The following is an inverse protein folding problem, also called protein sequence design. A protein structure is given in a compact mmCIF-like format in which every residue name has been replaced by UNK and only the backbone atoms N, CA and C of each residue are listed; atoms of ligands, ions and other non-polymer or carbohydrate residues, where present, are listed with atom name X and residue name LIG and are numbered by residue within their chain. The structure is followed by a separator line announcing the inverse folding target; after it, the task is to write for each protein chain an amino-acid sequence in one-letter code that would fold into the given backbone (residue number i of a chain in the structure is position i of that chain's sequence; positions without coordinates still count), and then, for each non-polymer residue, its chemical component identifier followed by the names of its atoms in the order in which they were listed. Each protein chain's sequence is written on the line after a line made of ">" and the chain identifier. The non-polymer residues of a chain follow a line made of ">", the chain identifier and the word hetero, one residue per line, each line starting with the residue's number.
data_IF_282687108099
#
_entry.id   IF_282687108099
#
_cell.length_a   1.000
_cell.length_b   1.000
_cell.length_c   1.000
_cell.angle_alpha   90.00
_cell.angle_beta   90.00
_cell.angle_gamma   90.00
#
_symmetry.space_group_name_H-M   'P 1'
#
loop_
_entity.id
_entity.type
_entity.pdbx_description
1 polymer ?
#
# COMPACT_ATOMS: atom_id res chain seq x y z
N UNK A 1 7.89 -19.46 14.58
CA UNK A 1 8.72 -18.17 15.08
C UNK A 1 6.85 -17.46 15.40
N UNK A 2 6.85 -16.80 16.18
CA UNK A 2 5.40 -16.12 16.83
C UNK A 2 5.43 -14.90 16.29
N UNK A 3 4.18 -14.72 15.73
CA UNK A 3 3.97 -13.27 14.87
C UNK A 3 3.18 -12.51 15.59
N UNK A 4 2.27 -12.68 16.94
CA UNK A 4 2.19 -12.23 17.67
C UNK A 4 2.02 -11.82 19.17
N UNK A 5 2.09 -10.63 19.55
CA UNK A 5 2.73 -10.22 21.19
C UNK A 5 1.44 -11.38 21.99
N UNK A 6 1.67 -11.81 22.75
CA UNK A 6 0.36 -12.24 24.38
C UNK A 6 0.05 -11.67 24.69
N UNK A 7 0.14 -10.30 24.74
CA UNK A 7 -0.63 -9.16 26.17
C UNK A 7 -2.11 -9.02 24.93
N UNK A 8 -2.77 -8.88 25.71
CA UNK A 8 -4.49 -8.58 24.60
C UNK A 8 -4.56 -7.28 24.35
N UNK A 9 -4.19 -6.37 25.37
CA UNK A 9 -4.23 -4.86 25.27
C UNK A 9 -3.09 -4.98 23.72
N UNK A 10 -1.58 -5.24 23.19
CA UNK A 10 -1.16 -4.79 22.70
C UNK A 10 -1.22 -5.80 21.40
N UNK A 11 -1.86 -7.17 21.77
CA UNK A 11 -2.72 -7.71 20.56
C UNK A 11 -3.39 -7.15 20.15
N UNK A 12 -4.48 -6.13 20.54
CA UNK A 12 -5.50 -5.66 19.67
C UNK A 12 -5.04 -4.32 19.00
N UNK A 13 -4.13 -3.54 19.92
CA UNK A 13 -3.16 -2.81 19.34
C UNK A 13 -2.61 -2.92 17.73
N UNK A 14 -2.07 -4.36 17.53
CA UNK A 14 -1.75 -4.92 16.60
C UNK A 14 -2.79 -4.66 15.28
N UNK A 15 -3.38 -5.93 15.95
CA UNK A 15 -5.04 -5.71 15.29
C UNK A 15 -5.53 -4.63 14.38
N UNK A 16 -5.58 -4.04 15.05
CA UNK A 16 -6.26 -2.12 15.37
C UNK A 16 -5.19 -1.79 14.27
N UNK A 17 -4.24 -1.42 14.23
CA UNK A 17 -3.08 -1.03 13.55
C UNK A 17 -2.98 -1.57 11.95
N UNK A 18 -2.99 -3.10 12.32
CA UNK A 18 -3.35 -3.58 10.98
C UNK A 18 -4.45 -3.24 10.05
N UNK A 19 -5.33 -3.54 10.86
CA UNK A 19 -6.63 -2.91 10.05
C UNK A 19 -6.95 -1.71 9.12
N UNK A 20 -6.11 -0.72 10.41
CA UNK A 20 -6.19 0.97 9.79
C UNK A 20 -5.18 0.81 8.47
N UNK A 21 -4.04 -0.24 8.27
CA UNK A 21 -3.37 -0.26 7.39
C UNK A 21 -4.00 -0.45 5.98
N UNK A 22 -4.69 -1.39 6.25
CA UNK A 22 -5.48 -2.12 5.45
C UNK A 22 -6.67 -1.15 4.82
N UNK A 23 -7.56 -0.73 5.43
CA UNK A 23 -8.12 0.17 5.34
C UNK A 23 -7.70 1.13 4.51
N UNK A 24 -6.80 1.94 5.27
CA UNK A 24 -5.93 2.91 4.82
C UNK A 24 -5.39 2.26 2.75
N UNK A 25 -5.03 1.78 2.27
CA UNK A 25 -4.67 0.62 1.45
C UNK A 25 -6.11 1.06 0.79
N UNK A 26 -6.63 0.14 0.92
CA UNK A 26 -8.14 -0.12 0.40
C UNK A 26 -8.86 0.95 -0.36
N UNK A 27 -8.65 2.08 0.97
CA UNK A 27 -9.96 3.49 0.60
C UNK A 27 -8.71 4.15 -0.82
N UNK A 28 -7.50 4.23 -0.51
CA UNK A 28 -6.22 4.89 -1.55
C UNK A 28 -6.54 4.54 -2.49
N UNK A 29 -6.89 2.90 -3.13
CA UNK A 29 -7.26 1.95 -3.82
C UNK A 29 -8.47 2.75 -5.00
N UNK A 30 -9.34 2.57 -4.12
CA UNK A 30 -10.85 3.03 -3.90
C UNK A 30 -10.70 4.64 -5.06
N UNK A 31 -10.11 5.61 -4.02
CA UNK A 31 -10.21 7.00 -4.47
C UNK A 31 -9.38 6.61 -5.69
N UNK A 32 -8.54 6.15 -6.03
CA UNK A 32 -7.35 6.11 -7.49
C UNK A 32 -7.99 5.70 -8.70
N UNK A 33 -8.50 4.53 -8.11
CA UNK A 33 -9.73 4.17 -9.79
C UNK A 33 -10.88 4.94 -9.50
N UNK A 34 -11.54 5.66 -8.93
CA UNK A 34 -12.66 6.41 -8.67
C UNK A 34 -11.96 7.96 -9.43
N UNK A 35 -10.60 8.28 -9.31
CA UNK A 35 -10.08 9.50 -9.94
C UNK A 35 -9.49 8.89 -11.66
N UNK A 36 -9.41 7.79 -11.73
CA UNK A 36 -8.99 7.18 -12.98
C UNK A 36 -10.31 6.87 -13.89
N UNK A 37 -10.81 6.47 -13.68
CA UNK A 37 -12.32 6.72 -14.42
C UNK A 37 -13.14 8.24 -14.93
N UNK A 38 -12.81 9.03 -13.48
CA UNK A 38 -13.17 10.18 -13.91
C UNK A 38 -12.52 11.19 -14.95
N UNK A 39 -11.07 10.47 -15.04
CA UNK A 39 -10.05 11.17 -15.95
C UNK A 39 -10.38 10.42 -17.62
N UNK A 40 -10.61 9.01 -17.44
CA UNK A 40 -11.17 8.49 -18.57
C UNK A 40 -12.18 9.06 -19.14
N UNK A 41 -13.48 9.93 -18.23
CA UNK A 41 -14.66 10.19 -19.62
C UNK A 41 -13.57 11.82 -20.27
N UNK A 42 -12.37 12.31 -20.25
CA UNK A 42 -12.28 12.81 -20.98
C UNK A 42 -11.51 12.65 -22.04
N UNK A 43 -11.53 11.24 -22.13
CA UNK A 43 -11.19 10.04 -23.65
C UNK A 43 -12.41 10.23 -24.51
N UNK A 44 -13.83 10.45 -24.05
CA UNK A 44 -14.94 10.04 -24.65
C UNK A 44 -15.29 10.95 -26.28
N UNK A 45 -14.66 12.04 -26.06
CA UNK A 45 -14.65 13.32 -26.73
C UNK A 45 -13.70 12.99 -28.07
N UNK A 46 -12.94 12.48 -27.75
CA UNK A 46 -11.46 12.25 -28.30
C UNK A 46 -11.99 10.40 -29.36
N UNK A 47 -12.93 9.96 -28.88
CA UNK A 47 -13.54 8.48 -29.28
C UNK A 47 -14.35 9.44 -30.19
N UNK A 48 -15.33 10.55 -30.01
CA UNK A 48 -16.55 10.50 -30.80
C UNK A 48 -15.58 11.62 -32.42
N UNK A 49 -14.91 11.93 -31.92
CA UNK A 49 -13.89 12.74 -33.03
C UNK A 49 -12.94 11.78 -33.87
N UNK A 50 -12.34 10.69 -33.47
CA UNK A 50 -11.97 9.97 -34.17
C UNK A 50 -13.27 9.04 -34.87
N UNK A 51 -14.40 8.19 -34.56
CA UNK A 51 -15.40 7.66 -35.05
C UNK A 51 -15.77 8.57 -36.41
N UNK A 52 -15.81 9.61 -36.53
CA UNK A 52 -16.23 11.18 -36.82
C UNK A 52 -15.64 11.18 -38.22
N UNK A 53 -14.28 11.03 -37.64
CA UNK A 53 -12.95 11.39 -39.10
C UNK A 53 -12.83 9.96 -39.85
N UNK A 54 -13.08 8.86 -39.03
CA UNK A 54 -13.20 7.20 -39.77
C UNK A 54 -14.33 7.42 -41.11
N UNK A 55 -15.48 7.58 -39.70
CA UNK A 55 -16.72 7.49 -41.08
C UNK A 55 -16.79 8.94 -42.44
N UNK A 56 -16.21 10.03 -41.84
CA UNK A 56 -15.90 10.77 -42.81
C UNK A 56 -15.09 10.47 -44.19
N UNK A 57 -13.79 9.94 -43.83
CA UNK A 57 -12.88 9.93 -44.68
C UNK A 57 -13.32 8.70 -45.90
N UNK A 58 -14.19 7.37 -44.62
CA UNK A 58 -15.01 6.25 -45.73
C UNK A 58 -15.55 7.40 -46.39
N UNK A 59 -16.91 7.91 -45.98
CA UNK A 59 -17.80 8.60 -46.99
C UNK A 59 -16.96 9.59 -48.43
N UNK A 60 -16.18 9.81 -48.46
CA UNK A 60 -15.33 11.23 -49.01
C UNK A 60 -14.65 10.07 -50.01
N UNK A 61 -14.10 9.06 -49.49
CA UNK A 61 -13.34 7.88 -50.18
C UNK A 61 -13.61 7.29 -51.68
N UNK A 62 -15.28 6.98 -51.05
CA UNK A 62 -16.54 6.15 -51.56
C UNK A 62 -16.82 7.26 -52.60
N UNK A 63 -17.51 8.32 -51.72
CA UNK A 63 -17.67 9.79 -53.09
C UNK A 63 -16.45 9.61 -54.25
N UNK A 64 -15.03 9.66 -53.79
CA UNK A 64 -13.73 10.06 -54.35
C UNK A 64 -13.69 8.83 -55.52
N UNK A 65 -14.08 8.23 -55.61
CA UNK A 65 -13.76 6.49 -56.12
C UNK A 65 -15.40 6.64 -57.17
N UNK A 66 -16.57 7.12 -57.02
CA UNK A 66 -18.02 7.26 -57.20
C UNK A 66 -17.45 7.97 -58.56
N UNK A 67 -17.04 9.32 -58.29
CA UNK A 67 -16.71 10.34 -58.92
C UNK A 67 -15.96 10.05 -59.98
N UNK A 68 -14.51 9.38 -59.62
CA UNK A 68 -13.89 9.10 -60.92
C UNK A 68 -14.56 8.35 -62.05
N UNK A 69 -15.76 7.46 -61.77
CA UNK A 69 -16.19 7.10 -63.18
C UNK A 69 -16.93 8.11 -64.22
N UNK A 70 -16.87 9.48 -63.47
CA UNK A 70 -17.98 10.26 -64.57
C UNK A 70 -16.92 10.52 -65.88
N UNK A 71 -17.31 10.79 -67.55
CA UNK A 71 -16.53 10.97 -68.16
C UNK A 71 -15.67 12.26 -68.21
N UNK A 72 -14.63 12.57 -69.09
CA UNK A 72 -14.02 14.25 -69.02
C UNK A 72 -13.30 14.37 -67.79
N UNK A 73 -14.58 14.46 -66.60
CA UNK A 73 -14.01 15.32 -65.45
C UNK A 73 -13.56 14.54 -64.35
N UNK A 74 -13.78 12.81 -64.08
CA UNK A 74 -13.86 12.10 -63.06
C UNK A 74 -12.11 12.19 -62.45
N UNK A 75 -10.97 12.51 -62.55
CA UNK A 75 -10.20 13.11 -62.12
C UNK A 75 -9.65 13.84 -61.49
N UNK A 76 -10.44 14.87 -62.24
CA UNK A 76 -11.18 16.44 -61.38
C UNK A 76 -11.61 16.66 -60.32
N UNK A 77 -12.30 15.50 -60.28
CA UNK A 77 -13.64 15.69 -59.13
C UNK A 77 -13.29 14.02 -57.92
N UNK A 78 -12.48 13.38 -57.89
CA UNK A 78 -11.57 12.66 -57.53
C UNK A 78 -10.75 13.33 -56.58
N UNK A 79 -9.44 13.93 -57.18
CA UNK A 79 -8.01 14.27 -56.50
C UNK A 79 -8.92 15.38 -55.13
N UNK A 80 -9.70 15.98 -55.16
CA UNK A 80 -10.60 16.86 -53.84
C UNK A 80 -10.79 16.11 -53.21
N UNK A 81 -11.76 15.12 -53.21
CA UNK A 81 -12.93 14.00 -52.44
C UNK A 81 -11.26 13.22 -51.94
N UNK A 82 -10.48 13.17 -52.37
CA UNK A 82 -9.59 12.08 -51.85
C UNK A 82 -8.79 12.99 -50.76
N UNK A 83 -8.35 14.28 -50.93
CA UNK A 83 -7.65 14.84 -50.36
C UNK A 83 -8.35 15.34 -48.81
N UNK A 84 -9.73 15.35 -49.11
CA UNK A 84 -10.49 15.62 -48.28
C UNK A 84 -10.75 14.42 -47.06
N UNK A 85 -10.66 13.36 -47.55
CA UNK A 85 -10.32 11.99 -47.19
C UNK A 85 -9.16 11.71 -45.91
N UNK A 86 -8.28 12.21 -46.90
CA UNK A 86 -6.95 12.19 -46.28
C UNK A 86 -6.86 12.85 -44.83
N UNK A 87 -7.28 14.50 -45.18
CA UNK A 87 -7.33 15.12 -43.93
C UNK A 87 -8.48 14.76 -43.00
N UNK A 88 -9.67 14.25 -43.32
CA UNK A 88 -10.35 13.54 -42.47
C UNK A 88 -10.01 12.32 -41.27
N UNK A 89 -9.27 11.29 -41.79
CA UNK A 89 -7.81 10.35 -41.51
C UNK A 89 -7.19 11.17 -40.78
N UNK A 90 -6.56 12.30 -40.28
CA UNK A 90 -5.89 13.08 -39.88
C UNK A 90 -6.42 13.65 -38.68
N UNK A 91 -7.75 13.68 -38.86
CA UNK A 91 -8.85 14.48 -37.70
C UNK A 91 -9.29 13.14 -36.68
N UNK A 92 -9.30 11.61 -37.16
CA UNK A 92 -9.22 10.46 -36.82
C UNK A 92 -8.42 10.16 -35.78
N UNK A 93 -6.92 10.39 -36.57
CA UNK A 93 -5.27 9.95 -35.95
C UNK A 93 -5.38 10.99 -34.70
N UNK A 94 -5.50 12.37 -34.66
CA UNK A 94 -5.79 13.34 -33.44
C UNK A 94 -6.76 12.70 -32.59
N UNK A 95 -7.60 12.32 -32.75
CA UNK A 95 -8.85 11.83 -31.44
C UNK A 95 -8.12 10.24 -31.33
N UNK A 96 -7.53 9.78 -32.20
CA UNK A 96 -7.06 8.64 -31.49
C UNK A 96 -5.87 8.90 -30.20
N UNK A 97 -4.55 9.95 -30.73
CA UNK A 97 -3.59 10.46 -29.67
C UNK A 97 -4.02 10.79 -28.39
N UNK A 98 -5.28 11.84 -28.54
CA UNK A 98 -6.12 12.64 -27.61
C UNK A 98 -5.92 11.58 -26.44
N UNK A 99 -7.15 10.67 -26.92
CA UNK A 99 -7.71 9.26 -26.17
C UNK A 99 -6.11 8.51 -25.43
N UNK A 100 -5.26 8.27 -26.00
CA UNK A 100 -4.14 7.44 -25.93
C UNK A 100 -3.45 8.88 -24.68
N UNK A 101 -3.18 9.94 -24.60
CA UNK A 101 -2.93 10.83 -24.12
C UNK A 101 -3.23 10.92 -22.46
N UNK A 102 -4.29 11.12 -22.83
CA UNK A 102 -5.57 10.91 -21.59
C UNK A 102 -5.58 9.62 -21.14
N UNK A 103 -5.65 8.32 -21.18
CA UNK A 103 -5.01 6.70 -21.07
C UNK A 103 -3.67 6.92 -19.83
N UNK A 104 -2.87 7.53 -20.95
CA UNK A 104 -1.38 7.70 -19.91
C UNK A 104 -1.48 8.49 -18.91
N UNK A 105 -2.12 9.78 -18.52
CA UNK A 105 -2.44 10.42 -17.33
C UNK A 105 -3.16 10.03 -16.54
N UNK A 106 -4.35 9.28 -17.13
CA UNK A 106 -5.10 8.36 -15.70
C UNK A 106 -4.07 7.51 -15.41
N UNK A 107 -3.16 6.62 -16.26
CA UNK A 107 -2.33 5.44 -15.27
C UNK A 107 -1.98 5.96 -15.14
N UNK A 108 -0.87 6.91 -15.20
CA UNK A 108 0.36 7.81 -14.36
C UNK A 108 -0.27 8.16 -13.17
N UNK A 109 -1.34 8.77 -12.91
CA UNK A 109 -2.26 9.63 -11.70
C UNK A 109 -2.41 8.59 -11.19
N UNK A 110 -3.27 7.39 -11.67
CA UNK A 110 -3.41 6.15 -10.80
C UNK A 110 -2.04 5.52 -9.98
N UNK A 111 -1.34 5.31 -10.87
CA UNK A 111 -0.27 4.74 -10.26
C UNK A 111 0.72 5.01 -8.79
N UNK A 112 0.98 7.12 -9.16
CA UNK A 112 1.19 7.87 -8.39
C UNK A 112 0.60 7.99 -6.87
N UNK A 113 -0.65 8.04 -7.33
CA UNK A 113 -1.94 8.12 -5.92
C UNK A 113 -2.00 7.01 -5.23
N UNK A 114 -1.63 5.93 -6.35
CA UNK A 114 -1.60 4.34 -4.63
C UNK A 114 -0.27 4.11 -4.40
N UNK A 115 0.70 4.21 -5.21
CA UNK A 115 2.24 4.36 -4.62
C UNK A 115 2.78 5.43 -4.05
N UNK A 116 1.92 6.48 -3.30
CA UNK A 116 2.64 7.47 -2.44
C UNK A 116 1.72 7.18 -1.41
N UNK A 117 0.72 7.15 -1.09
CA UNK A 117 0.40 6.68 0.25
C UNK A 117 0.71 4.88 1.20
N UNK A 118 0.73 4.40 -0.18
CA UNK A 118 0.89 2.76 0.21
C UNK A 118 2.28 2.89 0.55
N UNK A 119 3.46 3.26 0.10
CA UNK A 119 4.65 4.11 0.33
C UNK A 119 5.02 4.62 1.77
N UNK A 120 3.86 5.39 2.00
CA UNK A 120 3.69 6.17 3.54
C UNK A 120 3.34 5.20 4.81
N UNK A 121 2.23 4.50 4.36
CA UNK A 121 1.82 3.39 5.45
C UNK A 121 2.97 2.28 5.13
N UNK A 122 3.59 1.72 4.04
CA UNK A 122 4.63 0.54 4.68
C UNK A 122 5.89 1.65 5.46
N UNK A 123 6.44 2.62 5.50
CA UNK A 123 7.39 3.37 5.82
C UNK A 123 7.00 3.60 7.19
N UNK A 124 5.84 3.88 7.49
CA UNK A 124 5.77 4.60 9.18
C UNK A 124 5.53 2.99 9.88
N UNK A 125 4.70 2.23 9.07
CA UNK A 125 4.46 0.93 9.90
C UNK A 125 5.12 -0.35 9.87
N UNK A 126 5.92 -0.40 8.99
CA UNK A 126 6.90 -1.64 8.81
C UNK A 126 8.31 -1.41 9.95
N UNK A 127 8.74 -0.12 9.88
CA UNK A 127 9.85 -0.18 10.91
C UNK A 127 9.57 -0.24 12.25
N UNK A 128 8.01 -0.03 12.63
CA UNK A 128 7.93 -0.09 14.16
C UNK A 128 7.29 -1.66 14.28
N UNK A 129 6.87 -2.24 13.25
CA UNK A 129 6.76 -3.99 13.40
C UNK A 129 8.15 -4.83 13.56
N UNK A 130 9.09 -4.24 12.65
CA UNK A 130 10.20 -4.64 12.34
C UNK A 130 11.05 -4.80 13.72
N UNK A 131 11.05 -3.55 14.38
CA UNK A 131 11.44 -3.09 15.90
C UNK A 131 10.94 -4.18 16.61
N UNK A 132 9.38 -4.50 16.87
CA UNK A 132 8.93 -5.52 17.49
C UNK A 132 9.18 -6.86 17.12
N UNK A 133 9.52 -7.21 16.49
CA UNK A 133 9.80 -8.71 16.08
C UNK A 133 11.14 -8.70 16.18
N UNK A 134 11.92 -7.93 15.93
CA UNK A 134 13.38 -8.11 16.72
C UNK A 134 13.36 -8.21 18.39
N UNK A 135 12.79 -7.34 18.70
CA UNK A 135 13.33 -6.93 20.14
C UNK A 135 12.51 -8.22 21.22
N UNK A 136 11.18 -9.02 20.34
CA UNK A 136 10.67 -10.09 21.08
C UNK A 136 11.54 -11.15 20.38
N UNK A 137 12.02 -11.39 19.00
CA UNK A 137 13.30 -12.50 19.10
C UNK A 137 14.43 -12.21 20.26
N UNK A 138 14.88 -11.65 20.65
CA UNK A 138 15.95 -10.74 21.11
C UNK A 138 16.03 -11.60 22.91
N UNK A 139 14.27 -10.98 23.12
CA UNK A 139 14.21 -11.01 24.58
C UNK A 139 13.99 -12.95 24.92
N UNK A 140 13.66 -13.54 23.66
CA UNK A 140 13.26 -14.70 23.69
C UNK A 140 14.73 -15.71 24.22
N UNK A 141 15.38 -15.12 22.85
CA UNK A 141 16.93 -15.83 23.37
C UNK A 141 17.36 -15.70 24.41
N UNK A 142 17.36 -14.86 24.77
CA UNK A 142 18.21 -14.26 26.51
C UNK A 142 17.56 -14.78 27.32
N UNK A 143 16.04 -15.10 27.41
CA UNK A 143 15.45 -16.37 28.38
C UNK A 143 15.59 -17.19 28.09
N UNK A 144 16.08 -18.36 27.23
CA UNK A 144 16.28 -19.65 27.00
C UNK A 144 17.87 -20.07 27.10
N UNK A 145 18.54 -18.65 27.03
CA UNK A 145 20.07 -18.80 27.30
C UNK A 145 20.29 -18.83 28.93
N UNK A 146 21.92 -20.15 29.39
CA UNK A 146 21.93 -20.22 30.77
C UNK A 146 21.64 -19.33 31.11
N UNK A 147 21.02 -18.12 32.41
CA UNK A 147 21.20 -18.06 33.28
C UNK A 147 20.37 -16.90 33.15
N UNK A 148 19.61 -16.85 31.68
CA UNK A 148 18.66 -15.83 31.05
C UNK A 148 17.84 -15.28 31.84
N UNK A 149 17.35 -16.17 33.25
CA UNK A 149 16.24 -15.67 33.17
C UNK A 149 16.45 -14.94 35.06
N UNK A 150 18.08 -15.13 35.12
CA UNK A 150 18.60 -13.73 36.59
C UNK A 150 18.80 -12.36 35.27
N UNK A 151 19.03 -12.44 34.14
CA UNK A 151 19.24 -11.06 33.60
C UNK A 151 18.07 -10.87 33.41
N UNK A 152 17.38 -11.42 33.18
CA UNK A 152 15.19 -11.21 33.26
C UNK A 152 14.92 -10.15 34.49
N UNK A 153 15.58 -11.01 35.71
CA UNK A 153 14.59 -10.11 36.91
C UNK A 153 16.05 -9.01 37.20
N UNK A 154 16.99 -9.10 37.09
CA UNK A 154 17.78 -7.58 36.85
C UNK A 154 17.14 -6.86 36.45
N UNK A 155 16.62 -7.15 35.04
CA UNK A 155 15.88 -5.81 34.13
C UNK A 155 14.93 -5.32 34.84
N UNK A 156 13.94 -6.67 35.84
CA UNK A 156 12.86 -6.31 36.49
C UNK A 156 13.02 -5.18 37.34
N UNK A 157 14.18 -5.47 38.32
CA UNK A 157 14.22 -4.69 39.40
C UNK A 157 14.62 -3.37 38.55
N UNK A 158 15.36 -2.96 37.69
CA UNK A 158 16.19 -1.59 37.12
C UNK A 158 15.14 -1.10 36.39
N UNK A 159 13.70 -1.46 36.23
CA UNK A 159 12.63 -1.22 36.08
C UNK A 159 11.55 -0.13 36.32
N UNK A 160 10.30 0.16 35.74
CA UNK A 160 9.58 0.64 36.70
C UNK A 160 8.85 0.38 38.00
N UNK A 161 8.91 1.21 38.96
CA UNK A 161 8.37 0.51 40.24
C UNK A 161 6.96 0.45 40.46
N UNK A 162 6.47 0.59 39.85
CA UNK A 162 4.55 0.07 39.42
C UNK A 162 4.20 -1.39 39.63
N UNK A 163 5.58 -2.12 38.77
CA UNK A 163 5.30 -3.31 38.45
C UNK A 163 6.53 -4.54 39.25
N UNK A 164 6.70 -3.79 39.96
CA UNK A 164 7.74 -4.43 41.60
C UNK A 164 6.75 -4.05 42.59
N UNK A 165 5.48 -2.92 42.75
CA UNK A 165 4.56 -3.22 43.86
C UNK A 165 3.88 -4.19 43.64
N UNK A 166 3.53 -5.02 42.50
CA UNK A 166 2.38 -6.29 42.36
C UNK A 166 3.03 -7.66 42.92
N UNK A 167 4.40 -7.10 42.81
CA UNK A 167 4.96 -9.00 43.74
C UNK A 167 5.09 -9.48 45.31
N UNK A 168 4.45 -9.67 45.96
CA UNK A 168 5.12 -10.11 47.26
C UNK A 168 6.37 -10.16 47.61
N UNK A 169 6.65 -8.89 48.56
CA UNK A 169 7.65 -8.89 48.70
C UNK A 169 8.26 -9.64 50.03
N UNK A 170 9.13 -10.84 49.84
CA UNK A 170 9.76 -11.69 50.74
C UNK A 170 10.35 -10.66 52.07
N UNK A 171 10.26 -11.74 53.20
CA UNK A 171 10.99 -11.33 54.46
C UNK A 171 12.61 -10.71 53.93
N UNK A 172 13.23 -9.54 54.21
CA UNK A 172 14.22 -8.95 53.60
C UNK A 172 14.13 -7.97 52.18
N UNK A 173 13.47 -8.06 51.96
CA UNK A 173 12.97 -7.21 50.28
C UNK A 173 13.31 -8.16 49.54
N UNK A 174 12.74 -7.83 47.94
CA UNK A 174 13.03 -8.41 46.48
C UNK A 174 14.51 -8.28 46.36
N UNK A 175 15.03 -7.12 46.26
CA UNK A 175 17.13 -7.10 46.18
C UNK A 175 17.88 -8.49 46.87
N UNK A 176 17.21 -8.49 48.40
CA UNK A 176 17.69 -9.55 48.92
C UNK A 176 17.76 -11.23 48.84
N UNK A 177 16.20 -11.02 48.53
CA UNK A 177 15.33 -12.66 48.00
C UNK A 177 16.97 -13.13 46.31
N UNK A 178 16.68 -11.76 45.47
CA UNK A 178 17.16 -11.84 44.40
C UNK A 178 18.59 -12.38 44.40
N UNK A 179 19.56 -11.77 45.17
CA UNK A 179 21.07 -11.46 45.78
C UNK A 179 20.99 -13.28 46.41
N UNK A 180 20.69 -13.51 47.45
CA UNK A 180 20.44 -15.23 47.60
C UNK A 180 20.08 -15.55 46.50
N UNK A 181 19.47 -15.71 45.06
CA UNK A 181 19.79 -16.94 44.29
C UNK A 181 18.26 -17.45 44.44
N UNK A 182 17.31 -16.73 44.82
CA UNK A 182 16.20 -17.45 44.97
C UNK A 182 15.18 -17.61 43.59
N UNK A 183 14.85 -18.62 43.82
CA UNK A 183 14.38 -19.50 42.00
C UNK A 183 13.58 -18.98 41.85
N UNK A 184 12.49 -18.74 42.85
CA UNK A 184 11.26 -18.71 42.68
C UNK A 184 10.64 -16.88 42.47
N UNK A 185 11.36 -16.45 43.31
CA UNK A 185 11.77 -14.90 43.12
C UNK A 185 12.48 -14.57 41.66
N UNK A 186 13.43 -15.05 41.09
CA UNK A 186 13.79 -15.14 40.32
C UNK A 186 12.75 -15.36 39.00
N UNK A 187 12.25 -16.32 39.08
CA UNK A 187 11.12 -16.60 38.19
C UNK A 187 10.20 -15.73 38.32
N UNK A 188 9.57 -14.62 39.08
CA UNK A 188 8.37 -14.30 39.43
C UNK A 188 8.75 -12.73 38.89
N UNK A 189 9.94 -12.37 39.00
CA UNK A 189 10.79 -11.02 38.32
C UNK A 189 10.93 -11.02 37.25
N UNK A 190 11.21 -12.58 36.40
CA UNK A 190 11.64 -12.71 35.12
C UNK A 190 10.15 -12.44 34.11
N UNK A 191 9.12 -13.22 34.99
CA UNK A 191 7.95 -13.07 34.26
C UNK A 191 7.48 -11.82 34.41
N UNK A 192 7.74 -10.70 34.99
CA UNK A 192 7.22 -9.65 34.89
C UNK A 192 8.17 -8.84 33.58
N UNK A 193 9.35 -8.70 33.51
CA UNK A 193 10.10 -8.65 32.26
C UNK A 193 9.31 -9.22 30.80
N UNK A 194 9.29 -10.29 31.00
CA UNK A 194 8.56 -11.07 29.72
C UNK A 194 7.46 -10.37 29.21
N UNK A 195 6.28 -10.15 30.39
CA UNK A 195 4.95 -9.45 30.07
C UNK A 195 4.99 -8.44 29.55
N UNK A 196 6.30 -7.38 30.31
CA UNK A 196 6.42 -6.18 29.73
C UNK A 196 7.14 -6.32 27.88
N UNK A 197 7.52 -7.27 27.70
CA UNK A 197 7.57 -7.89 26.47
C UNK A 197 6.55 -7.89 25.90
N UNK A 198 5.98 -8.61 26.49
CA UNK A 198 4.21 -9.16 25.28
C UNK A 198 4.20 -10.55 25.16
N UNK A 199 5.32 -11.32 25.91
CA UNK A 199 5.50 -12.46 26.09
C UNK A 199 5.04 -13.61 27.28
N UNK A 200 4.03 -14.76 27.09
CA UNK A 200 4.62 -15.82 28.54
C UNK A 200 5.74 -16.60 28.60
N UNK A 201 5.74 -16.59 29.82
CA UNK A 201 6.67 -17.74 29.95
C UNK A 201 6.27 -19.43 29.09
#
# INVERSE_FOLDING_TARGET
>A
MRLYAQTPARRNRQILADLIAVALVAATVWFALTVHDAIMLLAEPGRRVESSGDSLATELGNAGDAASNVPFVGDLLKKPLQSAADASTGIADAGQSLQDAVSQVATLTTVALIAVPVAVVLLLWLPARLRWIRRSMIMRRLFDAPGGADLLALRALTGRLGDLAAVPAPPGGLADAWRRGDQQVIADLSEISLRRAGLRP
#
